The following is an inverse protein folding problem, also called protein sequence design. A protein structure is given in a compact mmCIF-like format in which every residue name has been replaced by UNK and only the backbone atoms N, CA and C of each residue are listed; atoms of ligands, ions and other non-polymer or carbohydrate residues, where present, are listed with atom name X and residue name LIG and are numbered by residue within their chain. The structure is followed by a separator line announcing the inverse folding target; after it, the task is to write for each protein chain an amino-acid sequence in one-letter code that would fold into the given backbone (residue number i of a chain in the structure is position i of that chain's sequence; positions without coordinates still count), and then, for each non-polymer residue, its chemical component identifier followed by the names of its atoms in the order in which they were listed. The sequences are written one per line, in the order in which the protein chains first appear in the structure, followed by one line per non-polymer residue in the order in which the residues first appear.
data_IF_581112729176
#
_entry.id   IF_581112729176
#
_cell.length_a   1.000
_cell.length_b   1.000
_cell.length_c   1.000
_cell.angle_alpha   90.00
_cell.angle_beta   90.00
_cell.angle_gamma   90.00
#
_symmetry.space_group_name_H-M   'P 1'
#
loop_
_entity.id
_entity.type
_entity.pdbx_description
1 polymer ?
#
# COMPACT_ATOMS: atom_id res chain seq x y z
N UNK A 1 -29.74 -16.22 11.30
CA UNK A 1 -29.18 -16.26 11.12
C UNK A 1 -28.54 -18.26 10.25
N UNK A 2 -28.24 -17.94 8.72
CA UNK A 2 -27.93 -18.67 7.91
C UNK A 2 -26.95 -18.64 8.17
N UNK A 3 -26.13 -20.05 8.60
CA UNK A 3 -24.86 -20.55 8.65
C UNK A 3 -24.30 -21.04 7.62
N UNK A 4 -24.91 -21.53 7.07
CA UNK A 4 -24.55 -22.10 5.46
C UNK A 4 -24.01 -20.52 4.54
N UNK A 5 -25.08 -19.55 4.77
CA UNK A 5 -24.77 -18.48 3.61
C UNK A 5 -23.14 -17.71 4.44
N UNK A 6 -22.94 -17.64 5.53
CA UNK A 6 -22.11 -16.89 6.14
C UNK A 6 -21.15 -17.85 6.04
N UNK A 7 -20.65 -19.12 5.87
CA UNK A 7 -19.44 -20.03 6.09
C UNK A 7 -19.24 -19.41 4.66
N UNK A 8 -20.29 -20.11 3.75
CA UNK A 8 -19.82 -19.91 2.28
C UNK A 8 -19.32 -18.11 1.92
N UNK A 9 -19.73 -17.36 1.87
CA UNK A 9 -19.21 -15.56 1.96
C UNK A 9 -18.39 -15.77 2.71
N UNK A 10 -17.77 -16.23 4.14
CA UNK A 10 -16.77 -15.79 4.68
C UNK A 10 -15.60 -16.95 3.75
N UNK A 11 -15.27 -18.19 3.69
CA UNK A 11 -14.84 -18.76 2.47
C UNK A 11 -14.27 -17.97 1.56
N UNK A 12 -15.54 -17.91 0.60
CA UNK A 12 -14.91 -16.86 -0.60
C UNK A 12 -14.59 -15.53 -0.50
N UNK A 13 -14.80 -14.97 1.07
CA UNK A 13 -14.11 -13.37 1.40
C UNK A 13 -12.50 -13.90 1.47
N UNK A 14 -12.15 -15.17 2.11
CA UNK A 14 -10.67 -15.48 2.33
C UNK A 14 -10.31 -16.28 1.27
N UNK A 15 -10.82 -16.51 0.13
CA UNK A 15 -10.26 -17.17 -1.10
C UNK A 15 -9.99 -16.00 -1.99
N UNK A 16 -11.34 -15.01 -1.68
CA UNK A 16 -11.04 -13.70 -2.42
C UNK A 16 -9.61 -12.51 -1.82
N UNK A 17 -9.12 -12.65 -0.91
CA UNK A 17 -7.69 -12.14 -0.56
C UNK A 17 -6.87 -13.19 -1.06
N UNK A 18 -6.57 -14.30 -0.81
CA UNK A 18 -5.48 -15.06 -1.23
C UNK A 18 -5.55 -14.53 -2.98
N UNK A 19 -6.47 -14.77 -3.45
CA UNK A 19 -6.58 -14.26 -5.38
C UNK A 19 -6.32 -12.55 -5.12
N UNK A 20 -6.24 -12.22 -4.26
CA UNK A 20 -6.30 -10.17 -4.64
C UNK A 20 -4.76 -10.19 -4.34
N UNK A 21 -3.98 -10.87 -3.62
CA UNK A 21 -2.44 -11.10 -3.43
C UNK A 21 -2.18 -11.37 -4.79
N UNK A 22 -2.11 -12.85 -4.86
CA UNK A 22 -1.17 -13.58 -5.71
C UNK A 22 -1.65 -12.54 -7.50
N UNK A 23 -2.92 -11.79 -7.55
CA UNK A 23 -3.44 -11.23 -8.93
C UNK A 23 -2.57 -9.96 -8.60
N UNK A 24 -2.71 -9.39 -7.25
CA UNK A 24 -1.39 -8.18 -8.11
C UNK A 24 -0.02 -8.35 -7.99
N UNK A 25 0.48 -9.49 -7.04
CA UNK A 25 1.92 -9.44 -7.54
C UNK A 25 2.46 -9.95 -8.87
N UNK A 26 1.37 -10.53 -9.64
CA UNK A 26 1.29 -11.10 -10.91
C UNK A 26 1.25 -10.25 -12.06
N UNK A 27 0.65 -9.09 -11.58
CA UNK A 27 0.10 -7.84 -12.44
C UNK A 27 1.32 -6.61 -12.35
N UNK A 28 1.55 -6.63 -11.06
CA UNK A 28 2.67 -6.06 -10.79
C UNK A 28 3.97 -6.15 -11.34
N UNK A 29 4.36 -7.38 -11.45
CA UNK A 29 5.81 -8.13 -11.32
C UNK A 29 5.90 -8.09 -13.29
N UNK A 30 4.77 -8.27 -13.98
CA UNK A 30 5.26 -8.63 -15.10
C UNK A 30 4.71 -6.92 -15.83
N UNK A 31 4.01 -6.42 -15.43
CA UNK A 31 4.29 -4.99 -15.91
C UNK A 31 5.50 -4.21 -15.50
N UNK A 32 5.87 -4.41 -14.62
CA UNK A 32 7.88 -4.18 -14.70
C UNK A 32 8.83 -4.77 -15.45
N UNK A 33 8.44 -5.78 -15.97
CA UNK A 33 9.21 -6.57 -17.00
C UNK A 33 8.42 -6.10 -18.35
N UNK A 34 6.96 -6.38 -18.20
CA UNK A 34 7.20 -5.78 -19.69
C UNK A 34 7.50 -4.13 -20.04
N UNK A 35 7.19 -3.37 -19.24
CA UNK A 35 7.23 -1.96 -19.31
C UNK A 35 9.19 -1.61 -19.39
N UNK A 36 9.59 -2.51 -18.59
CA UNK A 36 11.39 -2.27 -19.07
C UNK A 36 11.73 -2.65 -20.71
N UNK A 37 11.10 -4.35 -21.19
CA UNK A 37 11.42 -4.45 -22.16
C UNK A 37 11.11 -3.78 -22.96
N UNK A 38 10.05 -2.85 -23.21
CA UNK A 38 9.44 -1.80 -23.89
C UNK A 38 9.82 -0.60 -24.22
N UNK A 39 11.02 -0.47 -23.19
CA UNK A 39 12.05 0.68 -23.27
C UNK A 39 11.40 1.56 -22.26
N UNK A 40 10.57 1.78 -20.94
CA UNK A 40 10.13 2.79 -20.40
C UNK A 40 11.14 2.84 -19.01
N UNK A 41 11.64 3.65 -18.42
CA UNK A 41 12.48 3.89 -17.68
C UNK A 41 12.38 3.77 -16.38
N UNK A 42 13.42 2.95 -15.59
CA UNK A 42 13.10 2.10 -14.33
C UNK A 42 12.50 3.08 -13.31
N UNK A 43 12.75 4.37 -13.31
CA UNK A 43 12.07 5.58 -12.64
C UNK A 43 10.97 5.55 -12.47
N UNK A 44 10.38 5.60 -14.01
CA UNK A 44 8.57 5.53 -14.03
C UNK A 44 8.19 3.99 -13.76
N UNK A 45 8.53 2.88 -13.71
CA UNK A 45 8.26 1.77 -13.15
C UNK A 45 8.22 1.60 -11.96
N UNK A 46 9.37 1.86 -11.11
CA UNK A 46 9.55 2.18 -9.75
C UNK A 46 8.24 3.09 -8.97
N UNK A 47 8.14 4.20 -9.84
CA UNK A 47 7.06 5.40 -9.42
C UNK A 47 5.18 4.55 -9.37
N UNK A 48 5.39 3.77 -10.51
CA UNK A 48 4.26 3.35 -10.96
C UNK A 48 3.73 2.04 -10.02
N UNK A 49 4.85 1.19 -9.76
CA UNK A 49 4.83 0.29 -8.56
C UNK A 49 5.08 -0.13 -7.40
N UNK A 50 6.30 1.11 -6.86
CA UNK A 50 6.07 1.27 -5.54
C UNK A 50 5.69 1.93 -4.93
N UNK A 51 4.53 2.41 -4.82
CA UNK A 51 3.65 3.29 -4.09
C UNK A 51 2.13 3.54 -4.52
N UNK A 52 1.72 1.75 -5.51
CA UNK A 52 0.72 2.15 -5.94
C UNK A 52 -0.57 1.01 -5.08
N UNK A 53 -1.39 0.95 -4.11
CA UNK A 53 -2.25 0.32 -3.83
C UNK A 53 -3.28 -0.61 -4.85
N UNK A 54 -2.92 -1.92 -5.67
CA UNK A 54 -3.77 -2.03 -6.95
C UNK A 54 -4.66 -2.94 -6.46
N UNK A 55 -4.89 -3.60 -4.72
CA UNK A 55 -5.40 -4.34 -4.58
C UNK A 55 -7.06 -3.34 -3.80
N UNK A 56 -6.13 -2.77 -3.35
CA UNK A 56 -7.35 -1.37 -2.90
C UNK A 56 -8.04 -0.49 -3.96
N UNK A 57 -7.57 -0.07 -5.06
CA UNK A 57 -7.79 0.09 -6.06
C UNK A 57 -8.67 -0.74 -6.82
N UNK A 58 -8.46 -1.97 -6.74
CA UNK A 58 -9.37 -2.82 -7.63
C UNK A 58 -10.91 -3.52 -6.85
N UNK A 59 -10.11 -3.15 -5.37
CA UNK A 59 -11.79 -3.47 -4.56
C UNK A 59 -12.56 -1.96 -4.47
N UNK A 60 -11.84 -0.79 -4.70
CA UNK A 60 -12.81 0.27 -4.94
C UNK A 60 -13.47 0.68 -6.13
N UNK A 61 -13.17 0.20 -7.42
CA UNK A 61 -13.30 -0.27 -8.40
C UNK A 61 -14.55 -1.14 -8.25
N UNK A 62 -14.20 -2.24 -8.30
CA UNK A 62 -15.11 -3.50 -8.12
C UNK A 62 -16.50 -3.09 -7.39
N UNK A 63 -16.43 -2.05 -5.89
CA UNK A 63 -17.32 -1.55 -5.56
C UNK A 63 -18.62 -0.53 -5.94
N UNK A 64 -17.80 0.61 -6.28
CA UNK A 64 -18.72 1.36 -7.18
C UNK A 64 -18.95 1.00 -8.44
N UNK A 65 -18.07 -0.10 -9.23
CA UNK A 65 -19.65 -0.45 -10.39
C UNK A 65 -20.89 -1.73 -9.84
N UNK A 66 -20.43 -2.07 -8.95
CA UNK A 66 -21.65 -2.83 -7.88
C UNK A 66 -22.52 -2.08 -7.20
N UNK A 67 -22.47 -0.76 -7.58
CA UNK A 67 -22.95 0.03 -6.70
C UNK A 67 -23.32 0.09 -5.06
N UNK A 68 -21.82 -0.07 -4.57
CA UNK A 68 -21.72 -0.01 -2.87
C UNK A 68 -20.78 0.89 -2.92
N UNK A 69 -20.76 2.30 -2.59
CA UNK A 69 -20.52 3.76 -2.93
C UNK A 69 -19.84 3.95 -1.31
N UNK A 70 -20.56 3.50 -0.66
CA UNK A 70 -20.06 3.41 0.89
C UNK A 70 -19.24 2.45 1.31
N UNK A 71 -18.97 0.82 0.96
CA UNK A 71 -18.33 0.36 0.93
C UNK A 71 -17.07 0.64 0.22
N UNK A 72 -16.85 1.14 -0.99
CA UNK A 72 -15.58 1.86 -1.44
C UNK A 72 -14.98 2.61 -0.24
N UNK A 73 -15.64 3.98 -0.15
CA UNK A 73 -15.37 4.75 1.08
C UNK A 73 -15.08 4.61 2.12
N UNK A 74 -15.34 3.18 3.04
CA UNK A 74 -15.40 2.89 3.81
C UNK A 74 -14.05 2.32 3.94
N UNK A 75 -13.82 1.06 2.85
CA UNK A 75 -12.54 0.85 2.61
C UNK A 75 -11.72 1.85 2.56
N UNK A 76 -11.31 2.57 1.72
CA UNK A 76 -10.49 3.41 1.72
C UNK A 76 -9.90 4.54 2.82
N UNK A 77 -10.66 4.56 3.51
CA UNK A 77 -10.81 5.70 5.14
C UNK A 77 -10.18 4.31 5.71
N UNK A 78 -10.90 3.01 6.14
CA UNK A 78 -10.14 2.47 7.13
C UNK A 78 -8.97 2.14 6.43
N UNK A 79 -8.36 1.62 5.37
CA UNK A 79 -6.94 1.27 5.43
C UNK A 79 -6.13 2.16 5.28
N UNK A 80 -6.79 3.60 5.29
CA UNK A 80 -5.96 5.14 5.32
C UNK A 80 -5.14 5.07 7.07
N UNK A 81 -6.28 4.46 7.80
CA UNK A 81 -6.62 4.17 9.23
C UNK A 81 -5.51 2.73 10.03
N UNK A 82 -5.75 2.01 8.79
CA UNK A 82 -4.87 0.70 9.15
C UNK A 82 -3.50 1.09 8.96
N UNK A 83 -3.61 1.52 8.29
CA UNK A 83 -1.68 1.83 7.56
C UNK A 83 -1.12 2.34 8.41
N UNK A 84 -1.68 3.39 8.91
CA UNK A 84 -1.05 4.34 10.02
C UNK A 84 -1.05 3.65 11.64
N UNK A 85 -2.01 2.92 11.83
CA UNK A 85 -2.30 2.79 13.40
C UNK A 85 -2.02 1.30 13.34
N UNK A 86 -1.96 0.14 12.32
CA UNK A 86 -1.77 -0.77 12.26
C UNK A 86 -0.33 -1.23 11.57
N UNK A 87 0.08 -1.12 10.33
CA UNK A 87 1.12 -1.48 9.53
C UNK A 87 2.13 -0.80 10.28
N UNK A 88 2.25 0.55 9.89
CA UNK A 88 3.63 1.42 10.67
C UNK A 88 3.66 1.02 11.91
N UNK A 89 2.67 1.27 12.63
CA UNK A 89 2.63 0.88 14.57
C UNK A 89 3.83 -0.67 14.67
N UNK A 90 3.30 -1.72 13.46
CA UNK A 90 3.61 -2.66 13.80
C UNK A 90 5.69 -2.56 13.45
N UNK A 91 5.52 -1.98 12.56
CA UNK A 91 6.89 -1.72 11.54
C UNK A 91 7.93 -1.35 13.00
N UNK A 92 7.32 0.37 13.76
CA UNK A 92 7.66 0.48 14.95
C UNK A 92 7.85 -0.18 15.94
N UNK A 93 6.80 -1.53 16.25
CA UNK A 93 7.09 -2.37 17.27
C UNK A 93 8.75 -3.55 16.93
N UNK A 94 8.46 -3.40 16.11
CA UNK A 94 9.53 -4.58 15.66
C UNK A 94 10.79 -4.23 15.22
N UNK A 95 11.31 -2.56 14.81
CA UNK A 95 12.25 -1.94 14.73
C UNK A 95 13.28 -1.97 16.46
N UNK A 96 14.68 -2.55 15.82
CA UNK A 96 15.75 -2.64 16.94
C UNK A 96 16.36 -0.70 17.44
N UNK A 97 15.52 -0.45 17.99
CA UNK A 97 15.25 0.68 18.68
C UNK A 97 14.72 1.74 18.62
N UNK A 98 15.66 3.55 19.01
CA UNK A 98 14.56 4.34 18.44
C UNK A 98 14.71 4.62 16.87
N UNK A 99 13.68 4.49 16.15
CA UNK A 99 13.95 4.72 14.51
C UNK A 99 13.65 6.52 14.36
N UNK A 100 14.84 6.64 13.71
CA UNK A 100 15.09 8.54 13.12
C UNK A 100 14.76 7.79 12.09
N UNK A 101 14.42 8.91 11.16
CA UNK A 101 13.68 9.27 10.05
C UNK A 101 14.22 10.44 9.19
N UNK A 102 14.82 9.86 8.01
CA UNK A 102 15.46 10.50 7.08
C UNK A 102 14.47 11.88 6.36
N UNK A 103 15.25 12.78 5.56
CA UNK A 103 14.53 14.24 5.10
C UNK A 103 13.44 13.87 3.59
N UNK A 104 13.15 12.39 3.51
CA UNK A 104 12.26 12.17 2.15
C UNK A 104 11.34 11.36 3.33
N UNK A 105 10.79 10.81 4.19
CA UNK A 105 10.24 10.46 5.15
C UNK A 105 9.35 11.48 5.92
N UNK A 106 10.42 12.73 6.17
CA UNK A 106 9.33 14.12 6.49
C UNK A 106 8.98 14.62 5.83
N UNK A 107 9.03 14.53 4.04
CA UNK A 107 8.44 15.32 3.33
C UNK A 107 7.17 14.36 3.12
N UNK A 108 7.12 12.83 2.58
CA UNK A 108 6.53 12.29 2.46
C UNK A 108 4.79 12.35 3.71
N UNK A 109 5.50 12.31 4.86
CA UNK A 109 4.77 12.78 6.10
C UNK A 109 4.14 13.61 6.17
N UNK A 110 5.10 15.23 5.84
CA UNK A 110 4.35 16.17 5.69
C UNK A 110 2.84 16.90 4.50
N UNK A 111 3.71 16.12 3.74
CA UNK A 111 2.65 16.00 2.02
C UNK A 111 1.42 15.10 2.57
N UNK A 112 1.47 14.12 2.96
CA UNK A 112 0.35 13.46 3.46
C UNK A 112 -0.45 14.28 4.55
N UNK A 113 -0.07 14.91 5.39
CA UNK A 113 -0.72 15.52 6.36
C UNK A 113 -1.64 16.92 5.79
N UNK A 114 -0.82 17.67 4.86
CA UNK A 114 -1.48 18.53 4.14
C UNK A 114 -2.75 17.74 3.30
N UNK A 115 -2.58 16.25 2.94
CA UNK A 115 -3.85 16.39 1.69
C UNK A 115 -4.75 15.60 2.91
N UNK A 116 -4.61 14.98 3.66
CA UNK A 116 -5.31 14.32 4.66
C UNK A 116 -5.97 15.69 5.30
N UNK A 117 -5.75 16.75 5.67
CA UNK A 117 -6.37 18.01 6.23
C UNK A 117 -7.12 18.67 5.16
N UNK A 118 -6.73 18.95 3.48
CA UNK A 118 -7.66 19.38 2.72
C UNK A 118 -8.47 18.17 2.65
N UNK A 119 -8.11 17.19 2.64
CA UNK A 119 -9.69 16.24 2.87
C UNK A 119 -11.01 15.94 3.72
N UNK A 120 -10.34 16.00 5.11
CA UNK A 120 -11.21 16.70 5.92
C UNK A 120 -11.38 17.92 6.17
N UNK A 121 -11.27 18.81 5.82
CA UNK A 121 -12.10 19.86 5.71
C UNK A 121 -12.87 20.32 4.51
N UNK A 122 -12.57 19.84 3.38
CA UNK A 122 -13.41 19.44 1.69
C UNK A 122 -14.60 18.94 2.50
N UNK A 123 -14.35 17.51 2.86
CA UNK A 123 -15.41 17.16 3.14
C UNK A 123 -16.27 17.58 4.18
N UNK A 124 -16.07 18.22 5.48
CA UNK A 124 -16.98 18.96 6.23
C UNK A 124 -17.40 20.21 5.62
N UNK A 125 -17.23 20.52 4.79
CA UNK A 125 -17.64 22.18 4.09
C UNK A 125 -18.40 22.25 3.06
N UNK A 126 -18.03 21.82 1.72
CA UNK A 126 -18.25 21.73 0.62
C UNK A 126 -18.98 20.69 -0.03
N UNK A 127 -18.88 19.53 0.79
CA UNK A 127 -19.53 18.42 0.19
C UNK A 127 -18.41 16.93 -0.66
N UNK A 128 -18.87 16.08 -0.66
CA UNK A 128 -17.46 15.07 -1.66
C UNK A 128 -18.67 15.17 -2.60
N UNK A 129 -18.04 16.29 -3.70
CA UNK A 129 -18.63 15.84 -5.02
C UNK A 129 -17.68 14.92 -5.98
N UNK A 130 -18.43 14.69 -7.23
CA UNK A 130 -17.40 14.34 -8.77
C UNK A 130 -16.43 15.60 -8.81
N UNK A 131 -16.20 16.99 -8.58
CA UNK A 131 -15.53 17.83 -9.30
C UNK A 131 -14.33 17.81 -8.23
N UNK A 132 -14.57 17.72 -6.77
CA UNK A 132 -13.58 17.24 -5.72
C UNK A 132 -13.10 16.16 -5.95
N UNK A 133 -13.61 15.07 -6.35
CA UNK A 133 -13.13 13.74 -6.41
C UNK A 133 -12.06 13.67 -7.94
N UNK A 134 -12.24 14.89 -9.14
CA UNK A 134 -11.16 14.70 -10.29
C UNK A 134 -10.29 16.35 -9.38
N UNK A 135 -10.02 16.77 -8.71
CA UNK A 135 -9.46 17.72 -7.97
C UNK A 135 -8.38 16.62 -7.45
N UNK A 136 -8.54 15.70 -6.33
CA UNK A 136 -8.08 14.85 -6.15
C UNK A 136 -7.32 13.77 -6.84
N UNK A 137 -7.92 13.28 -7.79
CA UNK A 137 -7.18 12.41 -9.18
C UNK A 137 -5.98 13.58 -9.77
N UNK A 138 -6.44 14.47 -10.43
CA UNK A 138 -5.35 15.57 -10.64
C UNK A 138 -4.39 15.99 -9.83
N UNK A 139 -4.46 16.24 -8.55
CA UNK A 139 -3.40 16.39 -6.89
C UNK A 139 -2.65 15.50 -6.86
N UNK A 140 -3.19 13.31 -7.12
CA UNK A 140 -2.18 12.61 -7.19
C UNK A 140 -0.91 12.62 -8.53
N UNK A 141 -1.92 13.22 -10.03
CA UNK A 141 -0.94 13.07 -11.33
C UNK A 141 0.01 13.93 -10.65
N UNK A 142 -0.07 15.36 -10.43
CA UNK A 142 0.72 16.30 -10.18
C UNK A 142 1.66 15.94 -8.81
N UNK A 143 1.78 15.19 -8.42
CA UNK A 143 2.05 14.68 -7.09
C UNK A 143 3.25 13.41 -7.56
N UNK A 144 2.77 12.48 -8.56
CA UNK A 144 3.34 11.51 -8.99
C UNK A 144 4.61 12.69 -9.93
N UNK A 145 4.13 13.41 -11.09
CA UNK A 145 4.90 13.83 -12.29
C UNK A 145 6.24 14.87 -11.03
N UNK A 146 5.71 15.11 -9.71
CA UNK A 146 6.58 16.05 -8.86
C UNK A 146 7.59 14.86 -8.54
N UNK A 147 7.27 14.11 -8.13
CA UNK A 147 8.23 12.71 -7.39
C UNK A 147 9.03 12.32 -8.74
N UNK A 148 8.99 12.08 -10.26
CA UNK A 148 9.33 11.75 -11.12
C UNK A 148 10.16 12.65 -11.47
N UNK A 149 9.93 14.00 -11.38
CA UNK A 149 10.64 15.03 -12.02
C UNK A 149 11.87 15.30 -10.98
N UNK A 150 11.62 15.14 -9.25
CA UNK A 150 12.63 15.40 -8.39
C UNK A 150 13.64 14.34 -8.56
N UNK A 151 13.29 12.84 -8.91
CA UNK A 151 14.20 11.93 -9.41
C UNK A 151 14.58 11.92 -10.60
N UNK A 152 14.59 12.54 -11.67
CA UNK A 152 15.02 13.06 -13.10
C UNK A 152 16.21 13.88 -12.59
N UNK A 153 16.08 14.58 -11.83
CA UNK A 153 17.12 16.25 -11.83
C UNK A 153 18.06 15.02 -9.90
N UNK A 154 18.15 13.93 -9.87
CA UNK A 154 18.71 13.95 -8.94
C UNK A 154 18.54 14.11 -7.63
N UNK A 155 17.54 15.06 -7.63
CA UNK A 155 17.00 15.44 -5.78
C UNK A 155 16.48 14.19 -4.84
N UNK A 156 15.72 13.58 -5.57
CA UNK A 156 15.17 12.43 -4.76
C UNK A 156 15.71 11.09 -5.74
N UNK A 157 15.93 10.04 -4.66
CA UNK A 157 16.17 8.52 -5.07
C UNK A 157 14.74 8.09 -5.67
N UNK A 158 14.83 7.24 -6.25
CA UNK A 158 13.50 6.47 -6.74
C UNK A 158 13.17 5.21 -5.75
N UNK A 159 11.99 5.27 -5.42
CA UNK A 159 11.73 4.68 -4.43
C UNK A 159 11.69 2.89 -4.43
N UNK A 160 12.23 2.37 -3.31
CA UNK A 160 13.01 1.26 -3.44
C UNK A 160 11.65 0.21 -2.82
N UNK A 161 11.39 -0.55 -3.59
CA UNK A 161 10.51 -1.87 -2.82
C UNK A 161 11.04 -2.30 -2.21
N UNK A 162 10.16 -2.85 -0.33
CA UNK A 162 10.40 -3.95 0.61
C UNK A 162 10.33 -4.79 -0.28
N UNK A 163 11.28 -5.59 -0.74
CA UNK A 163 11.15 -7.21 -1.32
C UNK A 163 11.30 -7.89 -0.45
N UNK A 164 10.25 -8.87 0.07
CA UNK A 164 10.14 -9.80 1.34
C UNK A 164 11.26 -10.99 0.95
N UNK A 165 12.16 -11.12 -0.32
CA UNK A 165 12.55 -12.03 -0.46
C UNK A 165 14.06 -11.89 -0.82
N UNK A 166 14.39 -10.83 0.27
CA UNK A 166 15.77 -11.35 0.79
C UNK A 166 16.06 -12.92 1.59
N UNK A 167 15.62 -13.36 1.36
CA UNK A 167 15.96 -14.88 1.90
C UNK A 167 17.67 -15.48 0.97
N UNK A 168 18.48 -15.16 1.74
CA UNK A 168 19.82 -15.80 1.34
C UNK A 168 19.93 -17.04 2.22
N UNK A 169 19.49 -17.98 1.38
CA UNK A 169 20.06 -19.77 1.32
C UNK A 169 21.21 -19.22 0.58
N UNK A 170 22.21 -19.15 1.14
CA UNK A 170 23.51 -19.72 1.08
C UNK A 170 24.07 -20.56 2.11
N UNK A 171 23.71 -21.93 1.96
CA UNK A 171 23.64 -22.98 3.25
C UNK A 171 25.31 -23.48 2.22
N UNK A 172 26.05 -23.58 2.50
CA UNK A 172 27.31 -24.20 2.69
C UNK A 172 27.21 -25.59 2.61
N UNK A 173 27.50 -26.81 1.69
CA UNK A 173 28.32 -27.81 2.19
C UNK A 173 29.45 -28.17 0.82
N UNK A 174 30.15 -29.23 1.46
CA UNK A 174 31.69 -29.30 1.10
C UNK A 174 32.06 -30.05 -0.08
N UNK A 175 33.36 -29.36 -0.75
CA UNK A 175 33.81 -30.43 -1.90
C UNK A 175 35.17 -29.53 -2.17
N UNK A 176 36.20 -30.08 -1.51
CA UNK A 176 36.77 -29.25 -1.12
C UNK A 176 38.41 -29.64 -2.86
N UNK A 177 39.32 -28.81 -3.08
CA UNK A 177 40.50 -28.44 -2.91
C UNK A 177 41.46 -28.05 -3.58
N UNK A 178 42.78 -27.51 -3.13
CA UNK A 178 44.11 -27.17 -3.47
C UNK A 178 44.43 -25.77 -3.71
N UNK A 179 45.62 -25.42 -3.08
CA UNK A 179 46.34 -24.01 -3.46
C UNK A 179 46.31 -22.86 -3.70
N UNK A 180 47.42 -21.91 -2.79
CA UNK A 180 48.27 -21.28 -2.67
C UNK A 180 48.17 -20.15 -3.98
N UNK A 181 48.34 -18.81 -3.11
CA UNK A 181 49.34 -18.05 -3.36
C UNK A 181 49.05 -16.60 -3.38
N UNK A 182 50.23 -16.42 -2.34
CA UNK A 182 50.47 -14.46 -2.09
C UNK A 182 49.78 -13.41 -2.76
N UNK A 183 49.49 -12.43 -1.72
CA UNK A 183 50.05 -11.18 -1.98
C UNK A 183 50.10 -10.48 -2.96
N UNK A 184 49.21 -9.23 -3.56
CA UNK A 184 50.26 -8.00 -3.40
C UNK A 184 49.07 -6.39 -3.23
N UNK A 185 49.38 -5.34 -2.40
CA UNK A 185 48.58 -4.63 -2.19
C UNK A 185 49.40 -3.00 -2.95
N UNK A 186 48.18 -2.39 -3.53
CA UNK A 186 48.51 -0.46 -3.86
C UNK A 186 48.63 -0.41 -5.47
N UNK A 187 48.78 1.00 -5.76
CA UNK A 187 47.29 1.67 -5.22
C UNK A 187 46.52 2.43 -6.73
N UNK A 188 45.73 2.71 -6.19
CA UNK A 188 45.20 4.26 -6.76
C UNK A 188 45.09 4.45 -8.67
N UNK A 189 43.79 4.32 -9.15
CA UNK A 189 43.40 4.90 -10.27
C UNK A 189 42.23 5.60 -10.53
N UNK A 190 42.10 7.48 -10.79
CA UNK A 190 40.76 7.58 -10.73
C UNK A 190 41.13 8.22 -12.68
N UNK A 191 39.76 7.17 -12.33
CA UNK A 191 38.80 7.81 -14.19
C UNK A 191 37.40 7.25 -14.26
N UNK A 192 36.74 7.77 -14.45
CA UNK A 192 35.37 7.41 -14.50
C UNK A 192 35.06 6.76 -15.99
N UNK A 193 34.15 5.46 -16.16
CA UNK A 193 33.65 4.88 -17.19
C UNK A 193 32.51 4.41 -17.09
N UNK A 194 31.65 4.25 -17.37
CA UNK A 194 30.59 2.97 -18.05
C UNK A 194 30.82 2.69 -18.44
N UNK A 195 30.72 0.79 -18.20
CA UNK A 195 31.28 -0.14 -18.73
C UNK A 195 30.34 -1.41 -18.03
N UNK A 196 29.20 -1.83 -18.78
CA UNK A 196 28.71 -3.16 -18.21
C UNK A 196 29.62 -4.48 -17.06
N UNK A 197 29.31 -4.26 -16.06
CA UNK A 197 29.16 -5.97 -15.14
C UNK A 197 27.81 -6.05 -14.59
N UNK A 198 27.21 -6.25 -16.34
CA UNK A 198 26.24 -7.19 -16.51
C UNK A 198 26.37 -8.52 -17.14
N UNK A 199 26.86 -9.58 -15.92
CA UNK A 199 26.83 -10.94 -16.60
C UNK A 199 28.17 -11.64 -15.02
N UNK A 200 26.99 -12.10 -14.37
CA UNK A 200 27.36 -12.93 -13.45
C UNK A 200 26.21 -14.17 -13.65
N UNK A 201 26.21 -15.28 -14.76
CA UNK A 201 25.81 -16.36 -14.49
C UNK A 201 24.14 -16.86 -13.62
N UNK A 202 23.00 -16.52 -14.40
CA UNK A 202 21.88 -17.69 -14.38
C UNK A 202 21.31 -17.68 -16.07
N UNK A 203 21.30 -18.91 -16.04
CA UNK A 203 20.72 -19.48 -17.32
C UNK A 203 19.46 -19.18 -16.96
N UNK A 204 18.55 -18.34 -16.91
CA UNK A 204 17.23 -18.54 -16.75
C UNK A 204 16.38 -18.50 -18.06
N UNK A 205 15.65 -19.36 -18.71
CA UNK A 205 15.17 -19.15 -19.73
C UNK A 205 14.48 -18.06 -19.60
N UNK A 206 15.00 -17.49 -20.33
CA UNK A 206 14.00 -15.41 -20.69
C UNK A 206 13.19 -16.03 -21.75
N UNK A 207 12.08 -16.32 -20.50
CA UNK A 207 10.50 -16.12 -21.14
C UNK A 207 9.90 -15.36 -22.24
N UNK A 208 9.22 -15.92 -23.08
CA UNK A 208 9.05 -14.88 -24.25
C UNK A 208 7.92 -13.54 -23.42
N UNK A 209 8.32 -11.91 -24.46
CA UNK A 209 7.78 -11.38 -24.07
C UNK A 209 6.50 -11.45 -24.06
N UNK A 210 5.87 -12.48 -24.81
CA UNK A 210 4.32 -12.89 -24.81
C UNK A 210 4.14 -13.38 -23.47
N UNK A 211 4.82 -14.62 -23.03
CA UNK A 211 4.66 -15.39 -21.40
C UNK A 211 4.31 -13.90 -20.25
N UNK A 212 5.29 -13.18 -20.51
CA UNK A 212 5.05 -11.97 -19.68
C UNK A 212 3.77 -11.06 -19.90
N UNK A 213 3.29 -10.84 -20.91
CA UNK A 213 2.15 -10.39 -21.61
C UNK A 213 0.45 -10.81 -21.29
N UNK A 214 0.62 -12.36 -21.75
CA UNK A 214 -0.16 -12.97 -20.60
C UNK A 214 -0.21 -13.05 -19.16
N UNK A 215 0.56 -13.41 -18.58
CA UNK A 215 1.07 -13.07 -17.01
C UNK A 215 0.25 -12.08 -16.78
N UNK A 216 0.57 -10.96 -17.34
CA UNK A 216 -0.13 -9.48 -17.13
C UNK A 216 -1.66 -9.39 -16.87
N UNK A 217 -1.76 -9.91 -18.40
CA UNK A 217 -3.51 -10.24 -18.22
C UNK A 217 -4.57 -11.08 -17.26
N UNK A 218 -3.37 -12.28 -16.79
CA UNK A 218 -3.85 -12.93 -15.65
C UNK A 218 -4.07 -12.03 -14.21
N UNK A 219 -2.97 -11.56 -13.99
CA UNK A 219 -2.89 -11.12 -13.22
C UNK A 219 -3.52 -9.78 -12.43
N UNK A 220 -3.92 -9.24 -13.98
CA UNK A 220 -5.22 -8.20 -13.61
C UNK A 220 -6.64 -8.92 -14.00
N UNK A 221 -6.92 -10.17 -14.33
CA UNK A 221 -7.95 -10.60 -14.33
C UNK A 221 -8.39 -11.05 -12.33
N UNK A 222 -7.22 -12.12 -12.41
CA UNK A 222 -7.38 -12.33 -10.69
C UNK A 222 -7.99 -11.19 -10.03
N UNK A 223 -7.09 -9.88 -10.60
CA UNK A 223 -6.93 -8.99 -9.10
C UNK A 223 -8.79 -8.29 -9.60
N UNK A 224 -9.19 -8.45 -10.66
CA UNK A 224 -10.59 -7.30 -10.99
C UNK A 224 -11.48 -8.64 -10.31
N UNK A 225 -11.40 -9.44 -10.47
CA UNK A 225 -12.30 -10.86 -10.17
C UNK A 225 -12.25 -11.17 -8.43
N UNK A 226 -11.21 -10.76 -8.00
CA UNK A 226 -11.33 -10.98 -6.51
C UNK A 226 -11.70 -9.69 -6.08
N UNK A 227 -11.20 -8.65 -6.29
CA UNK A 227 -11.79 -7.30 -5.76
C UNK A 227 -13.35 -7.07 -5.95
N UNK A 228 -14.23 -8.14 -7.22
CA UNK A 228 -15.43 -8.22 -7.54
C UNK A 228 -15.65 -9.27 -5.75
N UNK A 229 -15.43 -10.44 -6.43
CA UNK A 229 -15.81 -11.40 -4.55
C UNK A 229 -15.40 -11.12 -3.47
N UNK A 230 -14.68 -9.64 -3.54
CA UNK A 230 -14.72 -9.49 -1.94
C UNK A 230 -15.40 -8.15 -1.59
N UNK A 231 -16.02 -7.26 -2.49
CA UNK A 231 -16.89 -6.39 -2.44
C UNK A 231 -18.30 -7.11 -2.53
N UNK A 232 -18.56 -7.85 -3.14
CA UNK A 232 -19.78 -8.85 -2.84
C UNK A 232 -20.04 -9.54 -1.70
N UNK A 233 -18.97 -10.22 -1.43
CA UNK A 233 -19.04 -11.21 0.03
C UNK A 233 -18.85 -9.94 1.37
N UNK A 234 -18.46 -9.09 1.24
CA UNK A 234 -18.39 -7.95 2.36
C UNK A 234 -19.57 -7.71 2.15
N UNK A 235 -19.90 -7.14 1.29
CA UNK A 235 -21.32 -6.42 1.71
C UNK A 235 -22.68 -7.42 1.88
N UNK A 236 -22.07 -8.81 1.46
CA UNK A 236 -23.18 -9.79 2.03
C UNK A 236 -23.42 -10.04 3.46
N UNK A 237 -21.82 -10.18 4.18
CA UNK A 237 -21.74 -10.31 5.59
C UNK A 237 -22.19 -9.06 5.77
N UNK A 238 -22.18 -8.08 5.85
CA UNK A 238 -22.90 -7.05 6.45
C UNK A 238 -24.34 -7.12 6.74
N UNK A 239 -24.97 -7.62 5.90
CA UNK A 239 -26.38 -7.43 5.96
C UNK A 239 -26.63 -8.15 6.74
N UNK A 240 -25.70 -9.88 6.70
CA UNK A 240 -26.39 -10.64 7.53
C UNK A 240 -25.96 -10.16 9.26
N UNK A 241 -24.97 -9.94 8.92
CA UNK A 241 -24.92 -9.17 10.85
C UNK A 241 -25.63 -8.01 11.00
N UNK A 242 -26.59 -7.30 9.99
CA UNK A 242 -27.13 -6.23 10.38
C UNK A 242 -26.05 -4.96 10.90
N UNK A 243 -24.92 -4.59 9.57
CA UNK A 243 -23.93 -3.62 10.06
C UNK A 243 -24.13 -2.87 9.12
N UNK A 244 -23.74 -1.79 8.74
CA UNK A 244 -23.36 -0.95 7.46
C UNK A 244 -22.49 -1.59 6.64
N UNK A 245 -22.79 -1.30 5.18
CA UNK A 245 -21.23 -1.38 4.25
C UNK A 245 -19.98 -0.66 4.45
N UNK A 246 -20.74 0.74 5.00
CA UNK A 246 -19.06 1.54 5.35
C UNK A 246 -18.84 0.47 7.04
N UNK A 247 -19.13 0.47 7.96
CA UNK A 247 -18.82 -0.23 9.04
C UNK A 247 -17.82 -0.92 8.84
N UNK A 248 -18.63 -2.45 7.75
CA UNK A 248 -17.85 -3.30 6.97
C UNK A 248 -16.47 -3.07 6.50
N UNK A 249 -16.53 -1.89 5.62
CA UNK A 249 -15.79 -1.41 4.72
C UNK A 249 -14.13 -0.82 5.51
N UNK A 250 -14.57 0.14 6.72
CA UNK A 250 -13.89 0.90 7.51
C UNK A 250 -13.12 -0.09 8.60
N UNK A 251 -13.77 -1.37 9.02
CA UNK A 251 -13.20 -2.50 9.46
C UNK A 251 -12.20 -3.96 9.35
N UNK A 252 -12.85 -4.26 8.54
CA UNK A 252 -12.96 -5.79 8.37
C UNK A 252 -12.06 -5.97 6.57
N UNK A 253 -12.95 -5.63 6.21
CA UNK A 253 -12.43 -5.55 4.58
C UNK A 253 -11.06 -4.70 4.65
N UNK A 254 -11.18 -3.44 5.05
CA UNK A 254 -9.72 -2.71 4.99
C UNK A 254 -8.66 -2.92 5.76
N UNK A 255 -8.61 -4.00 6.91
CA UNK A 255 -8.16 -4.63 7.65
C UNK A 255 -7.24 -6.40 6.81
N UNK A 256 -8.17 -6.81 6.00
CA UNK A 256 -8.41 -7.81 5.81
C UNK A 256 -6.94 -7.33 3.87
N UNK A 257 -7.66 -6.47 3.29
CA UNK A 257 -6.64 -5.95 1.85
C UNK A 257 -5.27 -5.38 2.58
N UNK A 258 -5.41 -4.54 4.00
CA UNK A 258 -3.91 -4.04 4.26
C UNK A 258 -3.20 -5.14 5.27
N UNK A 259 -3.46 -5.97 4.53
CA UNK A 259 -2.51 -7.46 5.36
C UNK A 259 -1.29 -7.63 5.18
N UNK A 260 -0.84 -7.62 4.06
CA UNK A 260 0.25 -7.66 3.22
C UNK A 260 1.39 -6.58 3.35
N UNK A 261 0.58 -5.14 3.23
CA UNK A 261 1.24 -3.94 4.04
C UNK A 261 1.76 -4.39 5.24
N UNK A 262 1.01 -4.71 6.08
CA UNK A 262 1.58 -4.94 7.40
C UNK A 262 2.72 -5.94 7.66
N UNK A 263 2.51 -6.86 7.01
CA UNK A 263 4.34 -8.13 6.80
C UNK A 263 5.09 -7.21 6.65
N UNK A 264 5.10 -6.79 5.34
CA UNK A 264 5.81 -5.73 5.15
C UNK A 264 6.92 -4.96 5.99
N UNK A 265 5.53 -4.12 6.58
CA UNK A 265 6.21 -2.99 7.41
C UNK A 265 6.43 -3.95 8.83
N UNK A 266 6.42 -4.90 8.92
CA UNK A 266 7.00 -5.95 10.35
C UNK A 266 8.10 -6.02 9.95
N UNK A 267 8.22 -6.87 8.72
CA UNK A 267 10.07 -7.42 8.03
C UNK A 267 10.76 -5.93 8.06
N UNK A 268 10.24 -5.12 6.91
CA UNK A 268 11.27 -3.90 6.97
C UNK A 268 11.55 -3.02 8.29
N UNK A 269 10.69 -3.06 9.63
CA UNK A 269 10.83 -2.50 10.82
C UNK A 269 12.26 -3.42 11.60
N UNK A 270 12.05 -4.99 11.59
CA UNK A 270 13.02 -5.92 11.97
C UNK A 270 14.27 -5.77 11.04
N UNK A 271 14.33 -5.77 10.44
CA UNK A 271 15.52 -5.24 9.52
C UNK A 271 16.55 -4.07 9.34
N UNK A 272 15.51 -2.88 10.07
CA UNK A 272 16.09 -1.43 10.77
C UNK A 272 15.65 -0.85 9.59
N UNK A 273 14.67 -1.10 8.34
CA UNK A 273 14.57 -0.16 7.70
C UNK A 273 13.20 1.20 7.84
N UNK A 274 13.49 1.75 9.11
CA UNK A 274 12.53 2.69 9.33
C UNK A 274 12.30 3.57 8.53
N UNK A 275 13.29 4.42 7.52
CA UNK A 275 12.85 5.79 6.73
C UNK A 275 11.81 4.82 5.80
N UNK A 276 12.02 3.81 5.32
CA UNK A 276 11.21 2.89 3.75
C UNK A 276 10.05 2.82 4.55
N UNK A 277 9.87 2.02 5.73
CA UNK A 277 8.75 1.90 6.77
C UNK A 277 7.86 3.05 6.31
N UNK A 278 8.08 4.26 7.00
CA UNK A 278 7.59 5.40 7.15
C UNK A 278 7.05 5.95 5.33
N UNK A 279 7.95 6.03 4.57
CA UNK A 279 7.79 6.53 3.68
C UNK A 279 7.01 5.51 2.42
N UNK A 280 6.44 4.31 2.55
CA UNK A 280 5.42 3.50 2.26
C UNK A 280 4.16 3.48 2.36
N UNK A 281 4.29 4.43 4.19
CA UNK A 281 3.13 4.41 5.07
C UNK A 281 2.28 5.15 4.05
N UNK A 282 3.30 6.64 4.45
CA UNK A 282 2.79 7.19 3.63
C UNK A 282 2.68 7.06 2.17
N UNK A 283 3.43 6.87 1.05
CA UNK A 283 2.74 6.68 -0.03
C UNK A 283 1.75 6.17 -0.04
N UNK A 284 1.47 5.02 0.55
CA UNK A 284 0.02 4.43 0.37
C UNK A 284 -1.72 5.32 0.57
N UNK A 285 -1.12 5.64 1.71
CA UNK A 285 -1.86 6.90 2.16
C UNK A 285 -2.23 7.95 1.40
N UNK A 286 -1.24 8.01 0.73
CA UNK A 286 -1.22 9.18 -0.47
C UNK A 286 -2.32 8.57 -1.59
N UNK A 287 -1.96 7.56 -1.94
CA UNK A 287 -2.56 7.28 -3.00
C UNK A 287 -4.24 6.51 -3.06
N UNK A 288 -4.66 6.20 -1.45
CA UNK A 288 -5.95 6.09 -1.01
C UNK A 288 -6.25 7.24 -1.25
N UNK A 289 -5.77 8.26 -0.28
CA UNK A 289 -6.77 9.59 0.07
C UNK A 289 -6.47 10.11 -1.54
N UNK A 290 -5.90 10.21 -2.22
CA UNK A 290 -6.06 11.05 -3.50
C UNK A 290 -6.73 10.05 -4.83
N UNK A 291 -5.98 9.14 -5.15
CA UNK A 291 -6.30 8.05 -6.42
C UNK A 291 -7.55 7.75 -6.37
N UNK A 292 -7.45 6.25 -5.27
CA UNK A 292 -8.56 5.93 -4.66
C UNK A 292 -10.04 6.41 -4.45
N UNK A 293 -9.49 7.69 -3.27
CA UNK A 293 -10.86 8.29 -3.12
C UNK A 293 -11.36 9.39 -4.06
N UNK A 294 -10.39 9.58 -4.96
CA UNK A 294 -11.24 10.37 -6.34
C UNK A 294 -11.75 9.59 -7.04
N UNK A 295 -11.25 8.62 -7.54
CA UNK A 295 -12.27 7.47 -8.38
C UNK A 295 -13.61 6.98 -7.43
N UNK A 296 -13.69 6.90 -5.85
CA UNK A 296 -14.98 6.90 -5.68
C UNK A 296 -15.66 7.98 -5.83
N UNK A 297 -15.47 9.03 -5.50
CA UNK A 297 -16.14 10.72 -5.67
C UNK A 297 -16.64 10.84 -7.19
N UNK A 298 -15.81 10.48 -8.10
CA UNK A 298 -16.10 10.84 -9.73
C UNK A 298 -17.26 9.86 -10.38
N UNK A 299 -16.89 8.48 -9.81
CA UNK A 299 -17.35 7.21 -10.79
C UNK A 299 -18.54 6.69 -9.56
N UNK A 300 -18.82 7.04 -8.06
CA UNK A 300 -19.59 6.53 -7.10
C UNK A 300 -21.19 7.24 -7.07
N UNK A 301 -22.10 6.74 -6.71
CA UNK A 301 -23.27 7.45 -5.96
C UNK A 301 -23.16 8.30 -5.13
N UNK A 302 -23.40 9.87 -5.11
CA UNK A 302 -23.44 10.09 -4.51
C UNK A 302 -23.85 10.65 -3.76
N UNK A 303 -25.19 10.13 -3.61
CA UNK A 303 -26.36 10.14 -2.45
C UNK A 303 -25.74 8.91 -1.15
N UNK A 304 -25.25 8.26 -1.97
CA UNK A 304 -25.00 6.68 -0.86
C UNK A 304 -23.30 7.74 -0.41
N UNK A 305 -22.47 8.38 -0.78
CA UNK A 305 -21.29 8.81 -0.45
C UNK A 305 -21.71 10.27 0.57
N UNK A 306 -22.84 10.54 0.50
CA UNK A 306 -22.81 12.03 1.19
C UNK A 306 -23.68 11.13 2.54
N UNK A 307 -24.03 10.37 2.83
CA UNK A 307 -24.65 9.60 4.19
C UNK A 307 -23.48 8.34 5.04
N UNK A 308 -22.33 8.20 3.47
CA UNK A 308 -21.42 7.27 4.45
C UNK A 308 -20.25 8.01 4.84
N UNK A 309 -20.05 9.51 5.30
CA UNK A 309 -18.85 9.89 5.44
C UNK A 309 -19.60 10.55 7.15
N UNK A 310 -18.71 9.19 8.00
CA UNK A 310 -18.77 9.90 9.47
C UNK A 310 -17.84 10.13 9.79
N UNK A 311 -18.04 11.72 10.58
CA UNK A 311 -17.57 12.57 11.44
C UNK A 311 -15.82 12.35 12.11
N UNK A 312 -16.82 10.94 12.87
CA UNK A 312 -15.72 9.98 13.48
C UNK A 312 -14.71 9.35 12.98
N UNK A 313 -15.04 8.94 11.72
CA UNK A 313 -13.85 8.31 11.07
C UNK A 313 -12.83 9.65 10.41
N UNK A 314 -13.36 10.44 10.45
CA UNK A 314 -13.04 11.40 9.39
C UNK A 314 -11.62 12.35 10.30
N UNK A 315 -12.19 12.33 11.81
CA UNK A 315 -11.25 12.77 12.66
C UNK A 315 -10.14 11.67 13.35
N UNK A 316 -10.51 10.38 12.95
CA UNK A 316 -9.39 9.34 13.21
C UNK A 316 -8.85 9.94 12.49
N UNK A 317 -8.92 9.40 11.08
CA UNK A 317 -8.02 9.78 9.89
C UNK A 317 -7.07 10.66 9.80
N UNK A 318 -8.01 12.00 10.58
CA UNK A 318 -6.81 13.27 10.09
C UNK A 318 -6.05 13.18 11.97
N UNK A 319 -6.25 12.43 13.09
CA UNK A 319 -5.43 12.24 14.18
C UNK A 319 -4.44 11.79 13.66
N UNK A 320 -4.58 10.21 13.34
CA UNK A 320 -3.72 9.25 13.15
C UNK A 320 -2.53 9.92 12.00
N UNK A 321 -3.08 10.72 11.05
CA UNK A 321 -2.30 11.55 9.86
C UNK A 321 -1.37 12.52 10.61
N UNK A 322 -1.78 13.45 11.67
CA UNK A 322 -1.11 14.66 11.69
C UNK A 322 -0.27 13.51 13.36
N UNK A 323 -0.50 12.24 13.96
CA UNK A 323 0.20 11.92 14.52
C UNK A 323 1.64 11.51 14.16
N UNK A 324 1.07 10.38 12.57
CA UNK A 324 2.66 9.88 12.35
C UNK A 324 3.38 10.69 12.44
N UNK A 325 2.83 12.23 11.13
CA UNK A 325 3.48 13.58 10.86
C UNK A 325 4.52 14.26 11.96
N UNK A 326 3.88 13.75 13.04
CA UNK A 326 4.41 14.71 14.58
C UNK A 326 5.41 12.95 14.81
N UNK A 327 5.38 11.71 14.61
CA UNK A 327 6.52 11.05 15.15
C UNK A 327 7.48 10.56 14.07
N UNK A 328 7.32 11.15 13.27
CA UNK A 328 8.33 11.05 11.82
C UNK A 328 9.77 12.13 11.76
N UNK A 329 8.83 13.75 12.52
CA UNK A 329 9.57 15.00 12.89
C UNK A 329 10.50 14.51 14.07
N UNK A 330 9.64 13.63 14.86
CA UNK A 330 10.58 13.86 16.30
C UNK A 330 11.28 12.63 16.67
N UNK A 331 10.95 11.33 15.90
CA UNK A 331 11.44 10.03 15.70
C UNK A 331 10.78 9.54 16.58
N UNK A 332 10.78 8.08 16.78
CA UNK A 332 9.95 7.14 17.36
C UNK A 332 10.68 6.56 18.31
N UNK A 333 10.04 5.72 19.72
CA UNK A 333 10.79 4.78 20.32
C UNK A 333 9.35 3.64 20.04
N UNK A 334 10.01 2.29 20.08
CA UNK A 334 9.62 0.81 20.10
C UNK A 334 8.10 0.90 20.89
N UNK A 335 8.31 1.23 21.96
CA UNK A 335 6.77 1.29 22.56
C UNK A 335 5.75 2.08 21.92
N UNK A 336 5.82 3.34 21.42
CA UNK A 336 4.73 4.33 20.49
C UNK A 336 4.26 3.09 19.68
N UNK A 337 4.76 2.04 19.24
CA UNK A 337 4.18 1.30 18.05
C UNK A 337 3.32 0.38 19.09
N UNK A 338 3.47 -0.32 19.76
CA UNK A 338 2.49 -0.49 20.89
C UNK A 338 0.96 0.41 21.39
N UNK A 339 1.73 1.37 22.01
CA UNK A 339 0.36 2.30 21.94
C UNK A 339 -0.30 2.22 20.41
N UNK A 340 -0.01 3.00 19.51
CA UNK A 340 -0.95 2.82 17.84
C UNK A 340 -1.97 1.60 17.47
N UNK A 341 -1.01 0.82 18.12
CA UNK A 341 -1.68 -0.22 18.17
C UNK A 341 -3.34 -0.58 18.48
N UNK A 342 -2.71 -0.56 20.15
CA UNK A 342 -4.11 -0.21 21.22
C UNK A 342 -4.98 0.65 20.61
N UNK A 343 -4.38 1.65 20.25
CA UNK A 343 -5.52 2.74 19.25
C UNK A 343 -6.01 2.50 18.36
N UNK A 344 -5.89 1.59 17.42
CA UNK A 344 -6.38 0.74 16.47
C UNK A 344 -7.20 0.05 16.78
N UNK A 345 -6.84 -1.07 17.87
CA UNK A 345 -7.86 -2.35 18.46
C UNK A 345 -9.26 -1.48 18.90
N UNK A 346 -8.75 -0.33 19.94
CA UNK A 346 -9.89 0.10 20.01
C UNK A 346 -10.86 0.83 19.17
N UNK A 347 -10.06 1.74 17.89
CA UNK A 347 -10.68 2.26 16.74
C UNK A 347 -12.08 1.23 16.45
N UNK A 348 -11.37 -0.12 16.25
CA UNK A 348 -12.19 -1.23 15.81
C UNK A 348 -13.16 -1.56 16.66
N UNK A 349 -13.17 -1.55 17.52
CA UNK A 349 -13.99 -1.50 18.67
C UNK A 349 -15.11 -1.33 18.95
N UNK A 350 -14.68 0.35 19.08
CA UNK A 350 -15.67 1.80 19.09
C UNK A 350 -16.33 1.57 17.66
N UNK A 351 -16.34 1.59 16.34
CA UNK A 351 -17.04 1.08 14.86
C UNK A 351 -18.00 0.19 15.71
N UNK A 352 -17.34 -1.14 15.98
CA UNK A 352 -18.38 -2.48 15.82
C UNK A 352 -19.16 -1.94 17.11
N UNK A 353 -19.06 -1.54 18.30
CA UNK A 353 -20.33 -0.98 19.64
C UNK A 353 -21.10 0.20 19.35
N UNK A 354 -20.40 0.86 19.29
CA UNK A 354 -20.62 2.05 19.27
C UNK A 354 -21.46 2.91 17.25
N UNK A 355 -21.11 2.81 16.56
CA UNK A 355 -21.16 3.31 15.34
C UNK A 355 -21.98 2.34 14.43
N UNK A 356 -22.10 1.15 15.19
CA UNK A 356 -22.94 0.00 14.58
C UNK A 356 -24.23 0.23 14.08
N UNK A 357 -24.06 0.91 12.75
CA UNK A 357 -25.43 1.52 11.37
C UNK A 357 -25.03 1.22 10.17
#
# INVERSE_FOLDING_TARGET
MNWDTICFNGSAFIAGLFLLEFGADRFIDHTAIVATRLGVSQTLIALLTAGAEWEELAVVVASVLQKRSSLAIGNVVGSSISNILGAFSLGLLFYPGRMVFDRSAKLYAAILFLITTIFTIVALTTGLGKVVGGLFIAAFVVYLVSIGYGIYRGVLDAPERLDSDSDSDSDDDEGGNGSDSEVQRLPAETSPLLANGAQGARSAHEHSLLYHTIQLVLGFLALSLSGYVLSHTAASIADEFGLSNTVLGVTVLSFATTLPEKFVAVIGGARGHGGIVAASTAGSNIFLLTLCLGVTLVAGDQVELADSVVPFELLVTWASSALFCLLVFTGSERWVGGVLLVLYVVFIVLEFTVYRR
#
